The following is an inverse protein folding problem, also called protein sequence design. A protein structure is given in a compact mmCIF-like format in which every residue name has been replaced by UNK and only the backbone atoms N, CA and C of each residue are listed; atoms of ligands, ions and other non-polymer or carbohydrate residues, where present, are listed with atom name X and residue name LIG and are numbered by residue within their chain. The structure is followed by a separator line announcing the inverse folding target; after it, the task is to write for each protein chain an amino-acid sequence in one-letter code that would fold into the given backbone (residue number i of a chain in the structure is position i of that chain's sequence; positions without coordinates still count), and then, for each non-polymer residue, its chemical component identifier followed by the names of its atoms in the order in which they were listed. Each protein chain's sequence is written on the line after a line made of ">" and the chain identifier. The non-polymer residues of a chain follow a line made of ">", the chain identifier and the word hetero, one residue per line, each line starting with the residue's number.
data_IF_106491387965
#
_entry.id   IF_106491387965
#
_cell.length_a   1.000
_cell.length_b   1.000
_cell.length_c   1.000
_cell.angle_alpha   90.00
_cell.angle_beta   90.00
_cell.angle_gamma   90.00
#
_symmetry.space_group_name_H-M   'P 1'
#
loop_
_entity.id
_entity.type
_entity.pdbx_description
1 polymer ?
#
# COMPACT_ATOMS: atom_id res chain seq x y z
N UNK A 1 -0.94 -18.72 -12.95
CA UNK A 1 -0.49 -17.70 -12.27
C UNK A 1 -1.01 -15.87 -12.85
N UNK A 2 -1.73 -15.80 -13.16
CA UNK A 2 -2.27 -14.43 -13.91
C UNK A 2 -3.24 -13.95 -12.70
N UNK A 3 -4.71 -14.89 -11.96
CA UNK A 3 -5.63 -14.85 -11.27
C UNK A 3 -4.99 -13.82 -9.99
N UNK A 4 -3.95 -14.43 -9.53
CA UNK A 4 -4.08 -13.98 -8.28
C UNK A 4 -3.10 -12.13 -8.30
N UNK A 5 -2.57 -11.83 -9.53
CA UNK A 5 -1.75 -10.96 -9.85
C UNK A 5 -2.74 -10.20 -10.31
N UNK A 6 -3.88 -10.52 -10.88
CA UNK A 6 -5.50 -9.60 -11.67
C UNK A 6 -6.09 -9.46 -10.22
N UNK A 7 -6.36 -10.18 -9.35
CA UNK A 7 -7.13 -9.75 -8.32
C UNK A 7 -5.87 -9.13 -7.51
N UNK A 8 -4.85 -8.79 -7.17
CA UNK A 8 -4.44 -7.77 -7.00
C UNK A 8 -4.25 -6.26 -7.40
N UNK A 9 -4.02 -6.50 -8.44
CA UNK A 9 -4.21 -5.34 -9.60
C UNK A 9 -5.51 -4.65 -9.19
N UNK A 10 -6.58 -5.35 -9.42
CA UNK A 10 -8.25 -5.00 -9.28
C UNK A 10 -8.49 -4.50 -8.05
N UNK A 11 -8.50 -5.45 -6.72
CA UNK A 11 -9.43 -5.69 -5.49
C UNK A 11 -7.93 -5.10 -4.51
N UNK A 12 -6.58 -5.37 -4.55
CA UNK A 12 -5.66 -4.58 -3.36
C UNK A 12 -5.73 -5.40 -2.54
N UNK A 13 -6.00 -4.86 -1.26
CA UNK A 13 -5.61 -5.65 0.01
C UNK A 13 -7.21 -5.21 0.51
N UNK A 14 -8.40 -5.17 -0.42
CA UNK A 14 -9.49 -5.27 -0.20
C UNK A 14 -9.87 -6.79 0.00
N UNK A 15 -9.23 -7.72 -0.92
CA UNK A 15 -9.14 -8.90 -0.74
C UNK A 15 -8.33 -9.13 0.72
N UNK A 16 -9.38 -10.51 1.26
CA UNK A 16 -8.96 -10.78 2.38
C UNK A 16 -7.37 -11.83 2.44
N UNK A 17 -7.40 -12.38 1.90
CA UNK A 17 -6.51 -13.29 1.34
C UNK A 17 -5.68 -12.61 1.31
N UNK A 18 -5.55 -11.53 0.19
CA UNK A 18 -4.23 -10.93 0.11
C UNK A 18 -3.88 -9.86 1.08
N UNK A 19 -4.36 -9.58 2.07
CA UNK A 19 -4.12 -8.36 3.23
C UNK A 19 -3.97 -9.25 4.39
N UNK A 20 -4.41 -11.02 4.18
CA UNK A 20 -3.44 -11.80 5.48
C UNK A 20 -2.10 -12.24 4.89
N UNK A 21 -1.96 -12.52 3.84
CA UNK A 21 -0.56 -12.92 3.23
C UNK A 21 0.10 -11.74 3.14
N UNK A 22 -0.16 -10.03 2.99
CA UNK A 22 0.74 -9.09 3.54
C UNK A 22 0.91 -8.81 4.53
N UNK A 23 0.04 -9.27 5.31
CA UNK A 23 0.60 -8.47 7.11
C UNK A 23 1.21 -9.89 7.60
N UNK A 24 1.46 -10.92 6.92
CA UNK A 24 2.31 -12.19 7.61
C UNK A 24 3.55 -11.95 6.85
N UNK A 25 3.62 -11.93 5.19
CA UNK A 25 4.89 -11.20 4.77
C UNK A 25 6.06 -10.07 5.59
N UNK A 26 4.97 -9.11 5.95
CA UNK A 26 5.69 -7.69 7.15
C UNK A 26 6.16 -8.40 8.22
N UNK A 27 5.63 -8.91 8.73
CA UNK A 27 5.59 -9.57 9.92
C UNK A 27 7.19 -10.47 9.94
N UNK A 28 7.46 -11.14 9.17
CA UNK A 28 8.56 -11.50 8.61
C UNK A 28 9.49 -10.49 8.68
N UNK A 29 9.46 -9.69 7.55
CA UNK A 29 10.15 -8.56 7.06
C UNK A 29 10.42 -7.63 7.92
N UNK A 30 9.82 -6.98 8.77
CA UNK A 30 9.95 -6.63 9.98
C UNK A 30 11.11 -6.31 11.01
N UNK A 31 10.75 -8.28 11.41
CA UNK A 31 12.25 -8.28 11.93
C UNK A 31 13.85 -8.21 11.71
N UNK A 32 13.48 -8.31 10.57
CA UNK A 32 15.02 -7.85 9.68
C UNK A 32 15.25 -6.92 9.29
N UNK A 33 14.44 -5.53 9.32
CA UNK A 33 14.67 -4.61 8.70
C UNK A 33 16.05 -4.15 9.48
N UNK A 34 16.93 -2.76 8.47
CA UNK A 34 17.75 -2.33 8.73
C UNK A 34 17.28 -1.04 9.72
N UNK A 35 18.08 -0.43 10.40
CA UNK A 35 17.77 0.48 11.09
C UNK A 35 17.46 2.17 10.78
N UNK A 36 18.21 1.66 9.97
CA UNK A 36 18.17 3.43 8.60
C UNK A 36 16.27 3.19 8.15
N UNK A 37 16.00 2.13 7.71
CA UNK A 37 14.61 2.03 7.61
C UNK A 37 13.08 1.86 8.09
N UNK A 38 13.72 1.41 9.65
CA UNK A 38 12.66 1.10 10.86
C UNK A 38 11.14 2.42 10.34
N UNK A 39 11.25 3.66 10.27
CA UNK A 39 10.62 4.40 10.07
C UNK A 39 9.98 4.34 8.90
N UNK A 40 10.47 3.78 7.81
CA UNK A 40 9.73 3.48 6.19
C UNK A 40 8.55 2.41 6.31
N UNK A 41 9.30 1.40 7.42
CA UNK A 41 8.42 -0.02 7.57
C UNK A 41 7.43 0.14 8.44
N UNK A 42 7.53 0.90 9.42
CA UNK A 42 6.39 1.25 10.49
C UNK A 42 5.51 1.79 9.58
N UNK A 43 5.17 2.77 8.79
CA UNK A 43 4.84 3.34 7.95
C UNK A 43 4.17 2.41 7.01
N UNK A 44 4.76 1.56 6.32
CA UNK A 44 4.38 0.45 5.74
C UNK A 44 3.06 -0.68 6.81
N UNK A 45 3.55 -1.35 7.98
CA UNK A 45 3.18 -1.69 8.46
C UNK A 45 2.03 -1.42 8.67
N UNK A 46 1.62 -0.02 9.19
CA UNK A 46 0.11 0.82 9.43
C UNK A 46 -0.75 1.09 8.34
N UNK A 47 0.02 0.86 7.48
CA UNK A 47 -0.39 1.71 5.66
C UNK A 47 -1.63 -0.09 5.50
N UNK A 48 -0.63 -1.48 5.62
CA UNK A 48 -1.03 -2.76 5.36
C UNK A 48 -2.41 -3.25 6.24
N UNK A 49 -1.89 -2.47 7.47
CA UNK A 49 -2.67 -3.10 8.53
C UNK A 49 -4.17 -2.49 8.34
N UNK A 50 -3.87 -1.62 7.87
CA UNK A 50 -5.13 -0.32 7.58
C UNK A 50 -6.23 -0.87 6.69
N UNK A 51 -5.34 -2.29 5.57
CA UNK A 51 -5.82 -2.63 4.17
C UNK A 51 -6.24 -1.56 3.21
N UNK A 52 -5.26 -0.57 3.60
CA UNK A 52 -5.65 0.67 2.59
C UNK A 52 -4.01 0.12 1.70
N UNK A 53 -4.20 0.47 0.12
CA UNK A 53 -3.12 0.22 -0.65
C UNK A 53 -3.28 1.52 -1.28
N UNK A 54 -1.32 2.02 -2.30
CA UNK A 54 -1.67 3.15 -2.61
C UNK A 54 -2.41 3.22 -3.66
N UNK A 55 -2.89 2.53 -4.61
CA UNK A 55 -3.82 2.96 -5.27
C UNK A 55 -5.78 3.35 -4.49
N UNK A 56 -5.69 2.67 -3.67
CA UNK A 56 -6.94 3.32 -2.69
C UNK A 56 -6.12 4.85 -2.28
N UNK A 57 -6.01 5.40 -1.83
CA UNK A 57 -4.98 6.63 -1.45
C UNK A 57 -5.14 7.18 -2.73
N UNK A 58 -4.06 6.93 -3.99
CA UNK A 58 -4.66 7.39 -4.95
C UNK A 58 -6.80 8.01 -5.46
N UNK A 59 -7.15 6.98 -4.94
CA UNK A 59 -8.70 7.09 -5.67
C UNK A 59 -9.46 7.59 -4.93
N UNK A 60 -8.55 7.85 -3.76
CA UNK A 60 -9.23 9.12 -2.58
C UNK A 60 -8.87 10.30 -3.04
N UNK A 61 -7.51 10.58 -3.41
CA UNK A 61 -7.16 12.10 -3.63
C UNK A 61 -7.96 12.55 -4.57
N UNK A 62 -7.96 11.43 -5.79
CA UNK A 62 -8.96 12.02 -6.97
C UNK A 62 -10.40 12.30 -6.78
N UNK A 63 -10.85 11.63 -6.03
CA UNK A 63 -12.22 11.86 -5.59
C UNK A 63 -12.28 13.22 -5.13
N UNK A 64 -11.76 13.51 -3.65
CA UNK A 64 -11.71 14.71 -3.06
C UNK A 64 -10.82 16.01 -4.33
N UNK A 65 -10.44 15.75 -5.28
CA UNK A 65 -9.75 17.02 -5.33
C UNK A 65 -9.39 16.71 -7.45
N UNK A 66 -9.87 15.73 -7.89
CA UNK A 66 -9.70 15.28 -9.09
C UNK A 66 -8.32 14.71 -10.05
N UNK A 67 -7.87 14.12 -10.98
CA UNK A 67 -7.23 13.40 -11.82
C UNK A 67 -5.95 14.26 -11.54
N UNK A 68 -5.59 15.54 -12.18
CA UNK A 68 -4.46 16.74 -12.34
C UNK A 68 -4.13 16.75 -10.49
N UNK A 69 -5.07 16.67 -9.65
CA UNK A 69 -4.49 17.27 -8.49
C UNK A 69 -3.75 16.11 -7.93
N UNK A 70 -4.65 15.06 -8.05
CA UNK A 70 -3.94 13.45 -7.42
C UNK A 70 -2.54 13.26 -7.91
N UNK A 71 -2.69 12.88 -8.82
CA UNK A 71 -1.25 12.83 -10.33
C UNK A 71 0.24 13.83 -9.47
N UNK A 72 -0.68 15.27 -9.68
CA UNK A 72 0.54 15.95 -9.00
C UNK A 72 1.21 15.50 -7.79
N UNK A 73 0.21 15.55 -7.01
CA UNK A 73 0.36 15.34 -5.15
C UNK A 73 1.17 14.23 -5.40
N UNK A 74 1.17 13.12 -5.99
CA UNK A 74 1.69 11.74 -6.37
C UNK A 74 3.26 12.12 -6.54
N UNK A 75 3.97 13.10 -7.51
CA UNK A 75 4.73 13.53 -8.28
C UNK A 75 6.07 14.39 -7.13
N UNK A 76 4.93 15.16 -6.41
CA UNK A 76 5.74 15.77 -5.13
C UNK A 76 6.06 15.06 -3.76
N UNK A 77 5.17 13.93 -3.60
CA UNK A 77 4.84 12.87 -2.53
C UNK A 77 6.24 11.64 -2.19
N UNK A 78 7.08 11.81 -3.08
CA UNK A 78 8.19 10.72 -2.87
C UNK A 78 9.16 11.29 -1.85
N UNK A 79 8.62 11.48 -0.36
CA UNK A 79 10.24 11.65 0.30
C UNK A 79 9.80 10.48 1.47
#
# INVERSE_FOLDING_TARGET
>A
MATAWDTAARIGLADRRLYLAANRCLAIAARRVPTELIGAMQRLVDHVDRGVCPADDFSDRVIAGGIASAVTGMMHGAS
#
